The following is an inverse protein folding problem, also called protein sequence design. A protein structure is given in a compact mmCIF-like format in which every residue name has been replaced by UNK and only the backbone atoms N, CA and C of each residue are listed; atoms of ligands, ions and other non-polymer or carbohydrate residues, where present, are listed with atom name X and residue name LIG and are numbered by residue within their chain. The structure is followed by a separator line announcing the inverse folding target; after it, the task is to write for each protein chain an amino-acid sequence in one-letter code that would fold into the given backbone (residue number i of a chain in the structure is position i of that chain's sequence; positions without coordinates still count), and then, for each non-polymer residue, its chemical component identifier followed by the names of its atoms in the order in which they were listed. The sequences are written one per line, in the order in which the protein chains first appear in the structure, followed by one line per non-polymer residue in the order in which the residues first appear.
data_IF_290161093430
#
_entry.id   IF_290161093430
#
_cell.length_a   1.000
_cell.length_b   1.000
_cell.length_c   1.000
_cell.angle_alpha   90.00
_cell.angle_beta   90.00
_cell.angle_gamma   90.00
#
_symmetry.space_group_name_H-M   'P 1'
#
loop_
_entity.id
_entity.type
_entity.pdbx_description
1 polymer ?
#
# COMPACT_ATOMS: atom_id res chain seq x y z
N UNK A 1 -0.65 -11.27 8.44
CA UNK A 1 0.41 -12.03 9.10
C UNK A 1 -0.41 -12.18 10.93
N UNK A 2 -0.06 -13.64 11.49
CA UNK A 2 -0.81 -13.53 12.47
C UNK A 2 0.34 -13.45 13.72
N UNK A 3 1.70 -13.10 13.30
CA UNK A 3 2.65 -12.48 14.41
C UNK A 3 3.45 -12.98 15.42
N UNK A 4 2.56 -14.71 15.02
CA UNK A 4 2.72 -15.94 15.97
C UNK A 4 4.83 -16.13 16.80
N UNK A 5 4.70 -15.76 17.46
CA UNK A 5 6.16 -16.21 17.72
C UNK A 5 7.06 -15.25 17.72
N UNK A 6 6.90 -13.78 16.73
CA UNK A 6 7.04 -13.27 16.42
C UNK A 6 7.41 -11.79 17.26
N UNK A 7 8.07 -10.84 17.46
CA UNK A 7 8.31 -9.11 17.88
C UNK A 7 8.27 -8.73 16.68
N UNK A 8 7.02 -7.58 17.16
CA UNK A 8 7.01 -6.70 15.69
C UNK A 8 7.09 -5.27 15.92
N UNK A 9 8.14 -4.42 15.83
CA UNK A 9 8.03 -3.08 15.77
C UNK A 9 7.50 -2.45 15.01
N UNK A 10 6.57 -1.40 14.99
CA UNK A 10 5.86 -0.25 13.91
C UNK A 10 6.94 0.67 14.26
N UNK A 11 7.28 0.95 12.68
CA UNK A 11 8.90 1.79 12.10
C UNK A 11 7.85 2.72 11.25
N UNK A 12 6.93 2.74 10.74
CA UNK A 12 6.27 3.71 10.28
C UNK A 12 4.40 3.47 9.74
N UNK A 13 3.77 4.09 9.53
CA UNK A 13 2.63 3.74 9.24
C UNK A 13 1.74 4.96 7.79
N UNK A 14 2.00 4.64 6.72
CA UNK A 14 2.08 5.05 5.70
C UNK A 14 0.06 5.35 5.26
N UNK A 15 -0.35 6.67 5.37
CA UNK A 15 -1.51 6.75 4.53
C UNK A 15 -1.78 6.14 3.44
N UNK A 16 -2.88 5.73 2.92
CA UNK A 16 -3.59 4.94 1.52
C UNK A 16 -4.23 6.01 0.89
N UNK A 17 -3.65 5.89 -0.55
CA UNK A 17 -4.60 6.70 -1.75
C UNK A 17 -4.77 5.97 -3.21
N UNK A 18 -5.84 6.21 -3.55
CA UNK A 18 -5.77 5.47 -4.86
C UNK A 18 -5.14 5.75 -6.34
N UNK A 19 -4.58 5.43 -6.78
CA UNK A 19 -4.03 5.83 -7.89
C UNK A 19 -4.55 6.30 -9.16
N UNK A 20 -5.08 7.02 -9.54
CA UNK A 20 -5.61 7.47 -10.95
C UNK A 20 -5.20 7.99 -12.05
N UNK A 21 -5.44 8.02 -13.34
CA UNK A 21 -5.24 9.23 -13.71
C UNK A 21 -4.97 10.79 -14.01
N UNK A 22 -3.90 11.36 -14.62
CA UNK A 22 -4.53 12.63 -13.72
C UNK A 22 -5.85 13.85 -14.33
N UNK A 23 -5.86 12.80 -15.62
CA UNK A 23 -7.20 13.47 -15.91
C UNK A 23 -8.36 12.75 -15.71
N UNK A 24 -8.45 11.55 -14.73
CA UNK A 24 -10.16 11.15 -14.18
C UNK A 24 -10.60 12.30 -13.62
N UNK A 25 -12.05 12.45 -13.16
CA UNK A 25 -12.49 13.27 -12.95
C UNK A 25 -12.88 13.31 -11.10
N UNK A 26 -12.00 11.90 -10.83
CA UNK A 26 -11.91 12.11 -9.43
C UNK A 26 -10.53 12.44 -8.64
N UNK A 27 -9.52 12.04 -9.96
CA UNK A 27 -8.43 13.20 -9.30
C UNK A 27 -8.45 14.31 -8.61
N UNK A 28 -8.83 15.44 -9.16
CA UNK A 28 -9.36 16.47 -8.65
C UNK A 28 -10.07 16.73 -7.19
N UNK A 29 -10.33 15.25 -6.43
CA UNK A 29 -11.07 15.50 -5.37
C UNK A 29 -9.79 15.78 -4.69
N UNK A 30 -10.34 16.03 -2.95
CA UNK A 30 -9.09 16.10 -1.83
C UNK A 30 -9.20 14.93 -1.62
N UNK A 31 -10.29 14.11 -1.29
CA UNK A 31 -10.03 12.75 -0.57
C UNK A 31 -11.59 11.92 -1.06
N UNK A 32 -11.22 10.79 -1.02
CA UNK A 32 -12.26 9.72 -1.27
C UNK A 32 -12.23 8.78 -0.26
N UNK A 33 -13.30 8.13 -0.63
CA UNK A 33 -14.00 6.52 -0.03
C UNK A 33 -13.69 5.41 -0.85
N UNK A 34 -13.67 4.27 -0.39
CA UNK A 34 -13.65 2.97 -1.11
C UNK A 34 -15.08 2.78 -1.83
N UNK A 35 -16.09 3.32 -1.21
CA UNK A 35 -17.64 3.48 -1.98
C UNK A 35 -17.41 4.53 -3.06
N UNK A 36 -16.34 5.38 -3.22
CA UNK A 36 -16.38 6.09 -4.86
C UNK A 36 -16.15 5.84 -5.91
N UNK A 37 -15.00 4.16 -5.76
CA UNK A 37 -14.28 3.96 -6.24
C UNK A 37 -15.48 2.40 -6.73
N UNK A 38 -17.00 2.22 -6.24
CA UNK A 38 -17.19 0.92 -6.56
C UNK A 38 -17.54 0.34 -7.97
N UNK A 39 -17.74 1.29 -8.91
CA UNK A 39 -17.99 1.24 -10.19
C UNK A 39 -16.57 1.51 -11.15
N UNK A 40 -15.51 1.41 -10.60
CA UNK A 40 -14.30 1.11 -11.10
C UNK A 40 -13.77 -0.13 -11.59
N UNK A 41 -13.10 0.09 -13.10
CA UNK A 41 -12.33 -0.95 -12.56
C UNK A 41 -11.01 -1.41 -12.24
N UNK A 42 -10.21 -2.40 -11.58
CA UNK A 42 -9.39 -2.63 -10.75
C UNK A 42 -8.32 -3.51 -11.82
N UNK A 43 -7.07 -3.68 -11.43
CA UNK A 43 -6.38 -4.05 -11.53
C UNK A 43 -6.20 -5.68 -10.55
N UNK A 44 -5.66 -7.08 -10.78
CA UNK A 44 -5.84 -7.77 -9.76
C UNK A 44 -4.35 -8.35 -9.48
N UNK A 45 -4.20 -9.24 -8.52
CA UNK A 45 -2.77 -9.89 -8.46
C UNK A 45 -2.54 -11.20 -8.89
N UNK A 46 -1.48 -11.60 -8.72
CA UNK A 46 -1.22 -13.14 -9.28
C UNK A 46 -1.79 -13.98 -8.53
N UNK A 47 -2.25 -15.11 -9.20
CA UNK A 47 -2.39 -16.39 -8.12
C UNK A 47 -1.70 -17.01 -7.06
N UNK A 48 -1.73 -17.24 -6.54
CA UNK A 48 -0.85 -17.68 -4.85
C UNK A 48 -0.45 -16.40 -4.32
N UNK A 49 -0.56 -14.92 -4.44
CA UNK A 49 -0.25 -14.23 -3.46
C UNK A 49 -1.19 -14.19 -2.38
N UNK A 50 -0.51 -13.69 -1.49
CA UNK A 50 -0.66 -13.74 0.00
C UNK A 50 -2.51 -13.11 0.18
N UNK A 51 -3.34 -13.63 0.44
CA UNK A 51 -5.18 -13.28 0.58
C UNK A 51 -5.04 -12.48 1.76
N UNK A 52 -4.93 -12.04 2.41
CA UNK A 52 -5.06 -10.83 3.57
C UNK A 52 -4.52 -9.94 2.60
N UNK A 53 -3.07 -9.75 2.56
CA UNK A 53 -2.42 -8.76 1.73
C UNK A 53 -2.95 -8.21 0.28
N UNK A 54 -3.77 -9.57 -0.38
CA UNK A 54 -4.74 -8.85 -1.95
C UNK A 54 -5.38 -8.45 -1.06
N UNK A 55 -6.66 -8.83 -0.24
CA UNK A 55 -7.64 -8.20 0.26
C UNK A 55 -7.81 -6.73 0.71
N UNK A 56 -6.43 -6.64 1.55
CA UNK A 56 -6.28 -4.82 1.83
C UNK A 56 -5.57 -4.26 0.43
N UNK A 57 -4.84 -4.81 -0.40
CA UNK A 57 -4.57 -3.86 -1.35
C UNK A 57 -5.87 -3.79 -2.42
N UNK A 58 -7.04 -4.43 -2.28
CA UNK A 58 -7.76 -4.57 -3.14
C UNK A 58 -8.82 -3.72 -2.58
N UNK A 59 -8.97 -3.60 -1.40
CA UNK A 59 -9.82 -2.57 -0.33
C UNK A 59 -10.65 -3.32 0.25
N UNK A 60 -10.86 -4.42 0.50
CA UNK A 60 -11.42 -5.67 0.93
C UNK A 60 -12.64 -6.24 0.39
N UNK A 61 -12.78 -6.13 -0.90
CA UNK A 61 -13.45 -7.00 -2.12
C UNK A 61 -12.57 -7.63 -3.54
N UNK A 62 -13.13 -8.74 -3.67
CA UNK A 62 -13.21 -9.16 -4.71
C UNK A 62 -12.68 -8.34 -6.08
N UNK A 63 -11.62 -8.17 -7.06
CA UNK A 63 -11.54 -7.29 -7.92
C UNK A 63 -11.78 -8.32 -9.19
N UNK A 64 -11.98 -6.86 -10.24
CA UNK A 64 -11.84 -7.50 -11.42
C UNK A 64 -10.57 -7.00 -12.75
N UNK A 65 -9.84 -7.69 -13.50
CA UNK A 65 -9.31 -6.57 -14.81
C UNK A 65 -7.92 -7.28 -15.00
N UNK A 66 -6.94 -6.84 -15.27
CA UNK A 66 -5.77 -7.32 -15.62
C UNK A 66 -4.92 -7.75 -14.57
N UNK A 67 -4.02 -8.94 -14.79
CA UNK A 67 -3.48 -8.91 -13.57
C UNK A 67 -1.72 -8.34 -13.81
N UNK A 68 -1.52 -7.82 -12.30
CA UNK A 68 -0.42 -7.51 -12.47
C UNK A 68 0.70 -7.88 -11.89
N UNK A 69 1.72 -7.92 -11.62
CA UNK A 69 3.08 -8.91 -10.51
C UNK A 69 3.83 -7.60 -10.00
N UNK A 70 4.13 -6.59 -10.44
CA UNK A 70 5.36 -5.38 -10.41
C UNK A 70 4.77 -3.93 -10.43
N UNK A 71 4.96 -3.13 -9.43
CA UNK A 71 4.80 -1.94 -8.97
C UNK A 71 4.52 -1.03 -10.73
N UNK A 72 5.55 -1.47 -11.96
CA UNK A 72 5.40 -0.83 -12.81
C UNK A 72 4.45 -1.01 -13.75
N UNK A 73 4.02 -2.55 -13.47
CA UNK A 73 3.05 -2.90 -14.31
C UNK A 73 1.61 -2.45 -13.69
N UNK A 74 1.43 -1.83 -12.25
CA UNK A 74 0.35 -1.33 -11.48
C UNK A 74 0.12 0.16 -11.94
N UNK A 75 0.83 0.86 -12.47
CA UNK A 75 1.07 1.96 -13.18
C UNK A 75 0.92 1.72 -14.50
N UNK A 76 1.00 0.92 -14.81
CA UNK A 76 0.88 1.20 -16.62
C UNK A 76 -0.45 0.62 -16.62
N UNK A 77 -1.23 -0.38 -15.93
CA UNK A 77 -2.70 -0.40 -15.88
C UNK A 77 -3.32 0.59 -15.57
N UNK A 78 -3.04 1.64 -14.74
CA UNK A 78 -4.17 2.49 -14.57
C UNK A 78 -3.52 3.94 -15.68
N UNK A 79 -2.31 4.12 -16.55
CA UNK A 79 -2.21 4.73 -17.28
C UNK A 79 -3.23 4.02 -18.28
N UNK A 80 -3.21 3.10 -19.30
CA UNK A 80 -3.62 2.81 -20.50
C UNK A 80 -4.54 1.60 -20.16
N UNK A 81 -5.25 1.13 -19.43
CA UNK A 81 -6.23 0.21 -19.27
C UNK A 81 -7.50 0.98 -18.13
N UNK A 82 -7.65 2.31 -17.49
CA UNK A 82 -8.46 2.76 -17.20
C UNK A 82 -8.22 2.30 -16.07
N UNK A 83 -7.76 1.21 -15.25
CA UNK A 83 -7.86 1.03 -13.87
C UNK A 83 -7.71 1.76 -12.94
N UNK A 84 -7.97 1.36 -11.64
CA UNK A 84 -7.65 1.77 -10.25
C UNK A 84 -6.52 0.69 -9.63
N UNK A 85 -5.94 1.60 -8.40
CA UNK A 85 -4.88 0.93 -7.95
C UNK A 85 -5.08 1.51 -6.26
N UNK A 86 -4.57 0.93 -5.06
CA UNK A 86 -4.31 1.60 -3.72
C UNK A 86 -2.38 1.51 -4.07
N UNK A 87 -2.03 2.58 -3.47
CA UNK A 87 -0.82 3.20 -3.48
C UNK A 87 -0.72 3.58 -1.77
N UNK A 88 0.37 3.22 -1.12
CA UNK A 88 0.86 3.77 -0.16
C UNK A 88 1.35 5.60 -0.23
N UNK A 89 0.61 6.40 0.23
CA UNK A 89 1.24 7.81 -0.53
C UNK A 89 2.66 8.17 0.18
N UNK A 90 3.08 9.02 -0.30
CA UNK A 90 4.36 9.87 -0.21
C UNK A 90 5.26 9.29 -0.87
N UNK A 91 5.22 8.46 -2.41
CA UNK A 91 5.80 8.22 -3.55
C UNK A 91 5.46 9.10 -4.42
N UNK A 92 6.53 9.82 -5.28
CA UNK A 92 6.66 10.78 -6.18
C UNK A 92 6.06 9.47 -7.78
N UNK A 93 4.61 9.62 -8.29
CA UNK A 93 4.51 9.73 -9.36
C UNK A 93 4.64 9.97 -10.86
N UNK A 94 4.27 9.54 -11.93
CA UNK A 94 4.98 10.26 -13.36
C UNK A 94 3.86 11.27 -13.15
N UNK A 95 3.60 12.29 -14.00
CA UNK A 95 2.74 13.57 -14.09
C UNK A 95 1.23 13.25 -14.62
N UNK A 96 1.48 12.13 -15.71
CA UNK A 96 0.57 11.45 -15.95
C UNK A 96 -0.60 10.96 -14.68
N UNK A 97 -0.05 10.52 -13.53
CA UNK A 97 -0.98 9.51 -12.47
C UNK A 97 -0.96 10.93 -11.88
N UNK A 98 -2.17 10.44 -10.58
CA UNK A 98 -2.59 11.03 -9.55
C UNK A 98 -2.73 10.39 -8.51
N UNK A 99 -2.10 10.70 -7.13
CA UNK A 99 -2.26 10.05 -6.10
C UNK A 99 -3.76 10.82 -5.44
N UNK A 100 -5.21 10.34 -4.81
CA UNK A 100 -6.00 10.88 -4.08
C UNK A 100 -6.28 9.80 -2.88
N UNK A 101 -6.10 10.70 -1.68
CA UNK A 101 -6.27 10.03 -0.24
C UNK A 101 -7.62 9.14 0.19
N UNK A 102 -7.34 8.00 0.42
CA UNK A 102 -8.73 7.31 0.87
C UNK A 102 -8.80 7.40 2.68
N UNK A 103 -9.87 7.53 3.08
CA UNK A 103 -10.53 8.17 4.56
C UNK A 103 -10.45 7.06 5.25
N UNK A 104 -11.56 5.76 4.85
CA UNK A 104 -11.99 4.77 5.02
C UNK A 104 -10.62 2.81 5.12
N UNK A 105 -9.81 3.38 4.68
CA UNK A 105 -8.44 2.40 4.76
C UNK A 105 -7.52 2.53 5.65
N UNK A 106 -7.43 1.64 6.73
CA UNK A 106 -6.11 1.79 7.76
C UNK A 106 -4.95 1.72 6.50
N UNK A 107 -3.86 2.77 7.49
CA UNK A 107 -2.69 3.03 6.64
C UNK A 107 -1.75 1.70 6.68
N UNK A 108 -1.06 1.44 5.65
CA UNK A 108 0.11 0.56 5.62
C UNK A 108 1.15 0.72 6.31
N UNK A 109 1.28 -0.22 7.66
CA UNK A 109 2.87 0.05 8.24
C UNK A 109 3.87 -0.51 7.64
N UNK A 110 4.85 -0.28 7.78
CA UNK A 110 6.58 -0.75 7.86
C UNK A 110 6.79 -1.05 9.15
N UNK A 111 7.22 -2.41 9.19
CA UNK A 111 7.32 -3.22 10.43
C UNK A 111 8.52 -3.57 9.99
N UNK A 112 9.55 -3.81 11.38
CA UNK A 112 10.79 -4.80 11.80
C UNK A 112 10.12 -5.97 12.41
N UNK A 113 10.60 -6.98 12.13
CA UNK A 113 10.06 -8.34 12.65
C UNK A 113 11.03 -9.26 13.11
N UNK A 114 11.07 -9.89 13.97
CA UNK A 114 12.18 -11.02 14.55
C UNK A 114 11.55 -12.27 15.10
N UNK A 115 12.35 -13.43 15.73
CA UNK A 115 11.79 -14.34 16.20
C UNK A 115 11.90 -13.95 18.17
N UNK A 116 10.52 -14.24 18.42
CA UNK A 116 10.52 -13.82 20.14
C UNK A 116 11.56 -14.63 20.89
N UNK A 117 12.17 -13.61 21.56
CA UNK A 117 13.33 -14.55 22.45
C UNK A 117 14.71 -14.48 21.91
N UNK A 118 14.86 -14.11 20.33
CA UNK A 118 15.99 -13.65 19.99
C UNK A 118 17.03 -12.35 20.59
N UNK A 119 18.10 -13.23 21.14
CA UNK A 119 19.06 -12.42 21.78
C UNK A 119 20.09 -11.77 21.16
N UNK A 120 20.27 -12.16 19.70
CA UNK A 120 21.46 -11.61 18.84
C UNK A 120 21.37 -9.83 19.38
N UNK A 121 22.84 -9.23 19.25
CA UNK A 121 22.59 -7.49 19.60
C UNK A 121 22.34 -7.34 18.52
N UNK A 122 22.68 -7.66 17.07
CA UNK A 122 23.03 -7.32 15.89
C UNK A 122 21.32 -7.03 15.35
N UNK A 123 20.74 -7.97 15.68
CA UNK A 123 19.02 -7.73 15.72
C UNK A 123 18.57 -6.68 16.56
N UNK A 124 19.08 -6.41 18.08
CA UNK A 124 18.94 -5.20 18.34
C UNK A 124 19.18 -4.02 17.94
N UNK A 125 20.49 -3.53 17.66
CA UNK A 125 21.01 -2.56 16.75
C UNK A 125 20.62 -2.05 15.53
N UNK A 126 19.96 -3.22 14.80
CA UNK A 126 19.36 -3.14 13.81
C UNK A 126 17.83 -2.21 14.02
N UNK A 127 17.28 -2.65 15.12
CA UNK A 127 15.83 -2.07 15.16
C UNK A 127 15.60 -1.03 15.84
N UNK A 128 16.76 -0.78 16.59
CA UNK A 128 16.85 0.99 17.17
C UNK A 128 17.42 1.46 15.75
N UNK A 129 18.48 1.30 15.09
CA UNK A 129 19.00 1.91 13.90
C UNK A 129 17.58 2.74 13.03
N UNK A 130 16.94 1.67 12.91
CA UNK A 130 15.90 1.79 11.87
C UNK A 130 14.88 2.62 12.57
N UNK A 131 14.18 2.28 13.83
CA UNK A 131 13.42 3.16 14.65
C UNK A 131 13.86 4.25 14.58
N UNK A 132 15.30 4.77 14.50
CA UNK A 132 15.40 6.09 14.59
C UNK A 132 15.47 6.72 13.42
N UNK A 133 16.21 5.89 12.12
CA UNK A 133 15.95 6.53 11.06
C UNK A 133 13.87 6.77 10.69
N UNK A 134 13.13 6.19 11.22
CA UNK A 134 12.08 6.26 10.03
C UNK A 134 11.39 7.53 11.41
N UNK A 135 12.01 8.07 12.13
CA UNK A 135 11.13 8.96 12.50
C UNK A 135 11.26 10.25 12.22
N UNK A 136 10.33 11.00 11.89
CA UNK A 136 10.67 12.07 11.25
C UNK A 136 11.25 13.36 11.39
N UNK A 137 12.14 14.27 10.83
CA UNK A 137 12.40 15.13 11.22
C UNK A 137 11.54 16.28 11.73
N UNK A 138 12.23 16.55 13.05
CA UNK A 138 11.87 17.70 13.53
C UNK A 138 11.43 18.76 13.03
#
# INVERSE_FOLDING_TARGET
FDGTALTVRALRADPVGVVLRADDPLAGRDRLCLADLADRRWFQFPQGTDPLWQAYWNGGEPREGPVVRVVQECLQAVLWNGTVGMSPLGHELPAELAVVPLTDMAPSRVVAVWNEGDTNPLIRSFVETATAAYRPAK
#
